data_IF_844618066618
#
_entry.id   IF_844618066618
#
_cell.length_a   1.000
_cell.length_b   1.000
_cell.length_c   1.000
_cell.angle_alpha   90.00
_cell.angle_beta   90.00
_cell.angle_gamma   90.00
#
_symmetry.space_group_name_H-M   'P 1'
#
loop_
_entity.id
_entity.type
_entity.pdbx_description
1 polymer ?
#
# COMPACT_ATOMS: atom_id res chain seq x y z
N UNK A 1 45.04 -35.23 1.86
CA UNK A 1 44.39 -33.67 1.98
C UNK A 1 45.04 -33.22 3.05
N UNK A 2 45.40 -31.85 2.83
CA UNK A 2 45.86 -31.06 4.84
C UNK A 2 44.57 -30.39 5.10
N UNK A 3 44.18 -30.33 5.97
CA UNK A 3 43.05 -29.46 6.95
C UNK A 3 42.82 -28.34 6.10
N UNK A 4 44.07 -27.60 5.82
CA UNK A 4 44.14 -26.02 5.55
C UNK A 4 43.25 -25.91 4.30
N UNK A 5 43.63 -26.76 3.04
CA UNK A 5 43.09 -27.54 1.67
C UNK A 5 41.48 -27.27 1.97
N UNK A 6 40.94 -28.53 2.65
CA UNK A 6 39.54 -28.78 3.61
C UNK A 6 38.94 -27.33 3.52
N UNK A 7 39.58 -26.63 4.41
CA UNK A 7 39.27 -25.10 4.72
C UNK A 7 38.92 -24.66 3.36
N UNK A 8 39.96 -23.93 2.76
CA UNK A 8 39.85 -23.12 1.61
C UNK A 8 38.57 -23.78 0.67
N UNK A 9 38.22 -24.93 0.80
CA UNK A 9 37.43 -25.39 -0.29
C UNK A 9 35.81 -25.41 0.31
N UNK A 10 35.76 -25.40 1.41
CA UNK A 10 34.84 -25.10 1.73
C UNK A 10 34.03 -24.22 1.96
N UNK A 11 35.06 -22.87 2.34
CA UNK A 11 34.64 -21.51 2.02
C UNK A 11 34.62 -21.14 0.70
N UNK A 12 35.26 -21.65 0.02
CA UNK A 12 35.20 -21.30 -1.62
C UNK A 12 33.75 -21.89 -2.49
N UNK A 13 32.94 -23.12 -1.55
CA UNK A 13 31.82 -23.44 -1.98
C UNK A 13 30.65 -22.48 -1.41
N UNK A 14 30.82 -21.80 0.00
CA UNK A 14 30.48 -21.13 0.77
C UNK A 14 29.89 -20.13 -0.08
N UNK A 15 30.76 -19.25 -0.35
CA UNK A 15 31.06 -18.00 -0.82
C UNK A 15 30.06 -18.26 -2.59
N UNK A 16 29.99 -19.29 -3.01
CA UNK A 16 29.97 -19.60 -4.28
C UNK A 16 28.23 -19.80 -4.29
N UNK A 17 28.19 -20.33 -3.10
CA UNK A 17 26.42 -20.74 -2.96
C UNK A 17 26.13 -19.27 -2.34
N UNK A 18 26.16 -18.72 -1.97
CA UNK A 18 26.01 -17.41 -0.98
C UNK A 18 25.66 -16.49 -2.25
N UNK A 19 26.69 -15.98 -3.30
CA UNK A 19 26.75 -15.47 -4.59
C UNK A 19 25.48 -15.82 -5.20
N UNK A 20 25.41 -17.41 -5.29
CA UNK A 20 24.51 -17.61 -6.44
C UNK A 20 23.11 -17.48 -5.87
N UNK A 21 22.82 -17.70 -4.20
CA UNK A 21 21.38 -17.24 -3.43
C UNK A 21 21.20 -15.53 -4.11
N UNK A 22 22.11 -14.64 -4.10
CA UNK A 22 22.06 -13.69 -3.94
C UNK A 22 21.50 -12.81 -5.37
N UNK A 23 22.21 -13.44 -6.15
CA UNK A 23 22.13 -13.36 -8.01
C UNK A 23 20.62 -14.22 -8.07
N UNK A 24 20.26 -14.99 -7.77
CA UNK A 24 19.05 -16.04 -7.88
C UNK A 24 17.92 -15.70 -7.25
N UNK A 25 18.11 -14.49 -6.03
CA UNK A 25 17.00 -14.10 -5.39
C UNK A 25 16.11 -13.09 -6.35
N UNK A 26 14.70 -13.94 -6.25
CA UNK A 26 13.74 -13.05 -6.93
C UNK A 26 13.02 -12.44 -5.75
N UNK A 27 12.96 -11.04 -5.39
CA UNK A 27 11.72 -11.09 -4.02
C UNK A 27 10.48 -11.33 -4.46
N UNK A 28 9.32 -11.86 -3.56
CA UNK A 28 8.42 -12.46 -4.07
C UNK A 28 7.48 -11.21 -4.12
N UNK A 29 7.27 -11.32 -5.43
CA UNK A 29 5.72 -10.78 -5.80
C UNK A 29 5.30 -10.20 -4.73
N UNK A 30 5.02 -8.69 -4.54
CA UNK A 30 3.96 -7.81 -3.83
C UNK A 30 2.69 -8.84 -3.67
N UNK A 31 2.08 -9.42 -2.85
CA UNK A 31 0.87 -9.77 -2.40
C UNK A 31 -0.16 -8.62 -2.45
N UNK A 32 -1.26 -8.73 -2.87
CA UNK A 32 -2.19 -7.75 -3.06
C UNK A 32 -2.45 -7.39 -4.38
N UNK A 33 -3.53 -6.66 -4.60
CA UNK A 33 -4.43 -6.43 -5.76
C UNK A 33 -3.80 -5.61 -6.76
N UNK A 34 -4.04 -4.98 -8.21
CA UNK A 34 -3.94 -3.98 -9.12
C UNK A 34 -2.27 -4.33 -9.62
N UNK A 35 -1.92 -3.36 -10.28
CA UNK A 35 -0.68 -3.04 -11.08
C UNK A 35 0.30 -3.62 -9.79
N UNK A 36 1.55 -4.00 -10.43
CA UNK A 36 3.16 -4.05 -9.85
C UNK A 36 3.60 -2.72 -9.35
N UNK A 37 3.82 -3.07 -8.42
CA UNK A 37 4.40 -1.77 -7.19
C UNK A 37 4.77 -1.84 -6.18
N UNK A 38 4.34 -0.50 -5.35
CA UNK A 38 4.78 -0.97 -3.67
C UNK A 38 3.25 -1.03 -3.28
N UNK A 39 2.60 -1.85 -2.21
CA UNK A 39 1.65 -2.31 -2.23
C UNK A 39 1.55 -2.51 -0.74
N UNK A 40 0.55 -1.34 0.31
CA UNK A 40 0.48 -1.56 1.38
C UNK A 40 -0.97 -1.66 1.73
N UNK A 41 -1.23 -3.01 3.07
CA UNK A 41 -2.89 -2.97 3.24
C UNK A 41 -3.06 -1.94 4.63
N UNK A 42 -3.93 -1.45 4.60
CA UNK A 42 -4.60 -0.25 4.95
C UNK A 42 -5.17 -1.54 6.22
N UNK A 43 -4.24 -0.93 7.23
CA UNK A 43 -5.07 -1.74 8.75
C UNK A 43 -6.02 -1.60 9.95
N UNK A 44 -6.06 0.03 9.32
CA UNK A 44 -6.82 0.92 10.81
C UNK A 44 -5.62 1.30 11.63
N UNK A 45 -6.29 2.17 12.32
CA UNK A 45 -8.07 2.15 12.48
C UNK A 45 -8.33 3.18 11.60
N UNK A 46 -9.57 2.89 11.47
CA UNK A 46 -10.37 3.44 10.38
C UNK A 46 -11.30 4.69 11.32
N UNK A 47 -11.34 6.16 11.08
CA UNK A 47 -11.77 7.00 11.78
C UNK A 47 -12.82 7.59 11.02
N UNK A 48 -14.16 7.72 11.25
CA UNK A 48 -15.00 8.14 10.90
C UNK A 48 -14.61 9.81 10.72
N UNK A 49 -15.14 10.51 9.61
CA UNK A 49 -14.57 11.75 9.27
C UNK A 49 -16.09 12.74 10.18
N UNK A 50 -17.46 12.23 9.59
CA UNK A 50 -18.27 13.28 10.43
C UNK A 50 -18.93 11.60 10.25
N UNK A 51 -20.11 11.97 11.42
CA UNK A 51 -21.28 11.05 12.18
C UNK A 51 -22.26 11.24 11.41
N UNK A 52 -22.46 11.69 10.42
CA UNK A 52 -23.60 11.57 9.28
C UNK A 52 -22.97 10.90 7.54
N UNK A 53 -21.78 10.98 8.26
CA UNK A 53 -21.31 10.73 6.22
C UNK A 53 -20.39 9.46 6.29
N UNK A 54 -20.74 9.25 4.72
CA UNK A 54 -19.57 8.18 4.40
C UNK A 54 -17.76 8.23 4.08
N UNK A 55 -17.62 8.95 4.69
CA UNK A 55 -16.28 8.99 4.74
C UNK A 55 -15.48 8.95 5.68
N UNK A 56 -14.48 7.83 5.60
CA UNK A 56 -13.59 7.46 6.56
C UNK A 56 -12.02 7.99 6.40
N UNK A 57 -11.18 8.56 7.40
CA UNK A 57 -9.98 9.10 7.49
C UNK A 57 -8.44 7.85 7.70
N UNK A 58 -8.18 7.56 7.21
CA UNK A 58 -6.54 5.92 7.60
C UNK A 58 -5.52 7.63 7.63
N UNK A 59 -4.76 7.66 8.37
CA UNK A 59 -3.62 8.30 8.42
C UNK A 59 -2.05 7.13 8.20
N UNK A 60 -1.91 7.36 7.00
CA UNK A 60 -0.58 6.31 6.65
C UNK A 60 0.91 6.62 7.48
N UNK A 61 1.56 5.75 8.22
CA UNK A 61 2.60 5.82 8.76
C UNK A 61 3.82 6.62 7.44
N UNK A 62 4.54 7.78 7.89
CA UNK A 62 5.46 9.00 7.07
C UNK A 62 6.27 8.14 6.21
N UNK A 63 6.50 6.77 6.43
CA UNK A 63 7.36 6.14 5.51
C UNK A 63 6.61 5.80 4.01
N UNK A 64 5.48 5.40 4.04
CA UNK A 64 4.41 4.87 2.81
C UNK A 64 4.83 6.10 1.29
N UNK A 65 5.11 5.37 0.68
CA UNK A 65 5.38 5.84 -0.32
C UNK A 65 6.33 7.09 -0.91
N UNK A 66 7.02 7.31 -0.26
CA UNK A 66 8.68 8.24 -0.07
C UNK A 66 8.39 8.73 -1.62
N UNK A 67 8.33 10.33 -1.74
CA UNK A 67 7.83 11.41 -2.95
C UNK A 67 6.67 11.33 -3.22
N UNK A 68 5.58 10.23 -2.69
CA UNK A 68 4.24 11.00 -3.13
C UNK A 68 3.54 11.82 -2.18
N UNK A 69 3.83 13.31 -3.02
CA UNK A 69 3.52 14.62 -2.55
C UNK A 69 2.04 14.61 -2.16
N UNK A 70 1.59 14.66 -0.34
CA UNK A 70 0.39 14.83 0.39
C UNK A 70 -0.25 16.41 -0.35
N UNK A 71 -1.61 16.52 -1.03
CA UNK A 71 -2.07 17.40 -1.21
C UNK A 71 -2.16 18.00 -2.57
N UNK A 72 -1.73 17.33 -3.20
CA UNK A 72 -1.55 17.67 -4.87
C UNK A 72 -2.65 16.83 -5.65
N UNK A 73 -3.41 17.19 -5.95
CA UNK A 73 -4.75 16.29 -7.05
C UNK A 73 -4.21 15.71 -7.84
N UNK A 74 -3.24 15.39 -7.87
CA UNK A 74 -2.80 14.31 -9.02
C UNK A 74 -2.22 12.81 -8.31
N UNK A 75 -2.89 13.20 -6.87
CA UNK A 75 -1.85 11.65 -6.64
C UNK A 75 -1.50 10.14 -7.11
N UNK A 76 -0.50 9.47 -7.52
CA UNK A 76 -0.24 8.50 -8.39
C UNK A 76 -0.99 7.23 -7.61
N UNK A 77 -1.22 7.67 -6.11
CA UNK A 77 -2.02 6.58 -5.00
C UNK A 77 -3.21 6.12 -5.63
N UNK A 78 -3.31 4.91 -6.25
CA UNK A 78 -4.50 4.13 -6.05
C UNK A 78 -5.12 2.89 -5.06
N UNK A 79 -6.51 3.42 -4.47
CA UNK A 79 -6.82 2.71 -3.33
C UNK A 79 -7.74 1.24 -3.91
N UNK A 80 -7.77 0.01 -3.51
CA UNK A 80 -8.20 -0.68 -3.81
C UNK A 80 -9.46 -1.24 -2.39
N UNK A 81 -10.65 -1.78 -2.62
CA UNK A 81 -11.29 -2.33 -1.97
C UNK A 81 -11.02 -3.81 -2.46
N UNK A 82 -10.93 -4.91 -1.40
CA UNK A 82 -10.21 -6.17 -2.03
C UNK A 82 -9.33 -6.07 -3.47
N UNK A 83 -9.89 -6.44 -4.80
CA UNK A 83 -9.43 -6.63 -5.72
C UNK A 83 -9.76 -5.58 -7.22
N UNK A 84 -10.76 -4.57 -6.13
CA UNK A 84 -11.76 -3.84 -7.18
C UNK A 84 -10.94 -2.58 -6.68
N UNK A 85 -10.55 -1.55 -8.23
CA UNK A 85 -10.27 -0.67 -7.78
C UNK A 85 -11.22 0.60 -7.18
N UNK A 86 -11.12 1.61 -6.43
CA UNK A 86 -12.13 2.50 -5.85
C UNK A 86 -12.22 4.02 -6.82
N UNK A 87 -12.66 4.66 -6.88
CA UNK A 87 -12.63 5.81 -7.68
C UNK A 87 -14.12 6.53 -7.37
N UNK A 88 -14.39 7.88 -7.87
CA UNK A 88 -12.95 8.97 -9.00
C UNK A 88 -12.17 8.96 -7.66
N UNK A 89 -10.80 9.08 -8.13
CA UNK A 89 -9.65 9.51 -6.86
C UNK A 89 -9.76 11.10 -7.06
N UNK A 90 -8.95 11.88 -6.16
CA UNK A 90 -9.38 12.96 -5.65
C UNK A 90 -10.34 13.92 -5.64
N UNK A 91 -11.33 13.48 -5.67
CA UNK A 91 -12.55 14.51 -5.10
C UNK A 91 -12.16 15.79 -3.58
N UNK A 92 -13.49 16.23 -3.75
CA UNK A 92 -12.90 17.00 -2.43
C UNK A 92 -13.45 16.64 -1.58
N UNK A 93 -13.02 16.40 -0.48
CA UNK A 93 -13.39 15.60 1.01
C UNK A 93 -14.55 15.54 1.54
N UNK A 94 -15.71 16.86 0.98
CA UNK A 94 -16.83 17.12 1.10
C UNK A 94 -17.60 15.99 0.55
N UNK A 95 -17.05 16.08 -1.07
CA UNK A 95 -18.01 14.62 -1.81
C UNK A 95 -17.65 13.33 -1.39
N UNK A 96 -16.62 12.83 -0.87
CA UNK A 96 -16.19 12.05 -0.05
C UNK A 96 -17.41 11.36 0.39
N UNK A 97 -17.45 12.64 1.86
CA UNK A 97 -18.71 12.21 3.15
C UNK A 97 -19.63 12.22 2.54
N UNK A 98 -20.09 12.91 1.77
CA UNK A 98 -21.40 12.72 0.98
C UNK A 98 -22.22 12.45 0.55
N UNK A 99 -21.28 11.82 -0.92
CA UNK A 99 -21.95 10.61 -1.83
C UNK A 99 -21.35 9.32 -1.72
N UNK A 100 -19.91 8.86 -0.59
CA UNK A 100 -19.28 7.68 -0.21
C UNK A 100 -18.90 6.98 -2.09
N UNK A 101 -19.42 5.99 -2.08
CA UNK A 101 -19.26 5.00 -3.02
C UNK A 101 -17.85 5.24 -3.76
N UNK A 102 -17.04 4.65 -2.79
CA UNK A 102 -15.44 4.38 -3.33
C UNK A 102 -14.95 5.65 -3.53
N UNK A 103 -15.04 7.09 -3.59
CA UNK A 103 -14.57 7.90 -4.00
C UNK A 103 -13.64 8.16 -2.39
N UNK A 104 -12.48 8.36 -3.17
CA UNK A 104 -11.16 8.25 -2.36
C UNK A 104 -10.49 9.37 -2.44
N UNK A 105 -9.54 10.24 -1.76
CA UNK A 105 -8.37 10.75 -1.73
C UNK A 105 -7.09 10.64 -0.55
N UNK A 106 -5.76 11.01 -1.26
CA UNK A 106 -4.27 11.24 -0.74
C UNK A 106 -3.77 11.94 -0.55
N UNK A 107 -3.72 12.26 0.84
CA UNK A 107 -3.38 14.17 1.08
C UNK A 107 -4.08 14.98 1.86
N UNK A 108 -4.57 14.27 2.50
CA UNK A 108 -5.37 15.34 3.19
C UNK A 108 -4.72 16.76 4.10
N UNK A 109 -5.30 18.05 3.86
CA UNK A 109 -4.25 19.07 4.30
C UNK A 109 -2.83 18.98 5.01
N UNK A 110 -2.27 18.34 3.74
CA UNK A 110 -0.96 18.21 3.90
C UNK A 110 -0.53 17.23 4.54
N UNK A 111 -1.25 16.17 4.98
CA UNK A 111 -0.91 14.89 5.71
C UNK A 111 -0.89 14.13 4.55
N UNK A 112 -0.11 12.87 5.04
CA UNK A 112 -0.17 11.83 4.38
C UNK A 112 -0.77 10.73 4.18
N UNK A 113 -2.42 10.94 4.81
CA UNK A 113 -3.53 10.76 4.93
C UNK A 113 -4.19 9.66 3.60
N UNK A 114 -5.25 8.95 4.05
CA UNK A 114 -6.49 8.87 2.77
C UNK A 114 -7.80 9.41 3.62
N UNK A 115 -8.79 9.77 2.90
CA UNK A 115 -9.84 9.94 3.21
C UNK A 115 -10.55 8.91 1.96
N UNK A 116 -11.41 8.06 2.45
CA UNK A 116 -12.56 7.29 1.64
C UNK A 116 -13.74 6.40 2.40
N UNK A 117 -14.48 6.09 1.10
CA UNK A 117 -15.26 5.17 1.52
C UNK A 117 -15.47 3.97 0.82
N UNK A 118 -16.42 3.06 1.69
CA UNK A 118 -16.95 1.91 0.84
C UNK A 118 -17.46 2.25 -0.33
N UNK A 119 -17.04 1.30 -1.48
CA UNK A 119 -17.77 1.00 -3.03
C UNK A 119 -19.54 1.52 -2.67
N UNK A 120 -20.01 0.77 -1.67
CA UNK A 120 -21.48 0.42 -1.49
C UNK A 120 -21.89 1.46 0.26
N UNK A 121 -20.99 2.06 0.42
CA UNK A 121 -21.13 3.30 1.73
C UNK A 121 -21.36 2.15 2.72
N UNK A 122 -21.25 1.14 3.07
CA UNK A 122 -20.69 0.27 4.46
C UNK A 122 -19.87 0.70 4.97
N UNK A 123 -19.78 0.14 6.62
CA UNK A 123 -18.55 0.70 7.67
C UNK A 123 -17.35 -0.45 7.06
N UNK A 124 -16.24 0.62 6.58
CA UNK A 124 -15.31 -0.54 6.13
C UNK A 124 -14.37 -0.77 7.96
N UNK A 125 -14.77 -0.39 8.60
CA UNK A 125 -14.34 -0.88 10.20
C UNK A 125 -14.92 -2.04 10.53
N UNK A 126 -16.56 -2.72 10.11
CA UNK A 126 -17.19 -3.36 10.14
C UNK A 126 -17.73 -4.51 9.00
N UNK A 127 -17.50 -4.41 8.20
CA UNK A 127 -17.73 -4.85 6.73
C UNK A 127 -16.82 -6.09 6.10
N UNK A 128 -15.67 -6.31 7.04
CA UNK A 128 -14.45 -7.22 6.68
C UNK A 128 -14.45 -7.48 5.12
N UNK A 129 -13.88 -6.16 4.52
CA UNK A 129 -13.28 -6.07 3.21
C UNK A 129 -11.58 -5.60 3.73
N UNK A 130 -10.74 -5.80 2.84
CA UNK A 130 -9.53 -5.19 2.66
C UNK A 130 -9.46 -4.25 1.57
N UNK A 131 -8.30 -3.09 2.43
CA UNK A 131 -8.28 -1.78 1.66
C UNK A 131 -6.78 -1.60 1.43
N UNK A 132 -6.91 -1.61 0.31
CA UNK A 132 -4.69 -1.46 -0.70
C UNK A 132 -4.73 -0.28 -0.93
N UNK A 133 -3.51 0.40 -0.36
CA UNK A 133 -3.12 1.52 -1.26
C UNK A 133 -2.05 0.97 -2.10
N UNK A 134 -1.58 1.50 -3.23
CA UNK A 134 -1.16 0.75 -4.07
C UNK A 134 -0.60 1.77 -5.29
N UNK A 135 0.99 2.29 -5.09
CA UNK A 135 1.96 2.91 -6.23
C UNK A 135 2.17 1.90 -7.13
N UNK A 136 1.41 2.28 -8.98
CA UNK A 136 2.13 1.24 -9.15
C UNK A 136 3.90 1.52 -9.89
N UNK A 137 4.19 0.73 -10.21
CA UNK A 137 5.64 0.69 -10.78
C UNK A 137 6.15 1.71 -12.12
N UNK A 138 6.81 2.40 -12.10
CA UNK A 138 7.09 3.34 -13.28
C UNK A 138 8.12 2.72 -14.23
#
# INVERSE_FOLDING_TARGET
MSKLALAIMAAGVYFAAAYWLQISYEPPKSVGPGPDGEKHLLQGPFNRVDNTGFGFAFVAIDHWFPGATAGKSTSPILLYENDTLLGPNNPAPSEINKYGQGRYSHGLYGYPAFMFSASDNTDPRSNGRHYWAVKPAR
#
